data_IF_578198387966
#
_entry.id   IF_578198387966
#
_cell.length_a   1.000
_cell.length_b   1.000
_cell.length_c   1.000
_cell.angle_alpha   90.00
_cell.angle_beta   90.00
_cell.angle_gamma   90.00
#
_symmetry.space_group_name_H-M   'P 1'
#
loop_
_entity.id
_entity.type
_entity.pdbx_description
1 polymer ?
#
# COMPACT_ATOMS: atom_id res chain seq x y z
N UNK A 1 12.11 -30.40 -14.97
CA UNK A 1 11.32 -29.50 -14.24
C UNK A 1 9.43 -29.72 -13.82
N UNK A 2 9.28 -29.55 -12.55
CA UNK A 2 7.82 -30.02 -12.35
C UNK A 2 7.11 -28.99 -13.06
N UNK A 3 5.94 -29.04 -13.09
CA UNK A 3 4.78 -28.03 -13.72
C UNK A 3 4.61 -26.88 -12.46
N UNK A 4 5.10 -25.85 -12.56
CA UNK A 4 5.41 -24.50 -11.54
C UNK A 4 3.80 -24.50 -10.61
N UNK A 5 2.42 -25.04 -11.46
CA UNK A 5 1.19 -24.46 -11.25
C UNK A 5 0.64 -25.70 -10.64
N UNK A 6 0.87 -27.02 -11.12
CA UNK A 6 0.04 -28.24 -10.46
C UNK A 6 1.05 -29.34 -9.94
N UNK A 7 2.22 -29.50 -10.39
CA UNK A 7 3.63 -30.06 -9.86
C UNK A 7 3.71 -31.42 -10.48
N UNK A 8 2.89 -31.41 -11.71
CA UNK A 8 2.83 -32.25 -12.46
C UNK A 8 4.76 -32.23 -12.91
N UNK A 9 4.75 -34.16 -13.35
CA UNK A 9 6.05 -34.17 -13.74
C UNK A 9 5.88 -34.38 -15.34
N UNK A 10 4.49 -34.53 -15.77
CA UNK A 10 4.70 -34.90 -17.28
C UNK A 10 4.43 -33.22 -17.97
N UNK A 11 5.16 -33.57 -18.87
CA UNK A 11 5.10 -32.10 -19.79
C UNK A 11 5.93 -32.35 -20.99
N UNK A 12 5.51 -31.75 -21.85
CA UNK A 12 6.26 -31.87 -23.67
C UNK A 12 7.36 -30.72 -23.52
N UNK A 13 8.11 -30.88 -24.55
CA UNK A 13 8.69 -29.58 -25.19
C UNK A 13 7.97 -28.94 -26.36
N UNK A 14 8.01 -27.51 -26.26
CA UNK A 14 6.96 -26.65 -26.87
C UNK A 14 8.18 -25.57 -27.68
N UNK A 15 9.58 -26.05 -27.87
CA UNK A 15 10.47 -24.71 -28.54
C UNK A 15 11.45 -24.40 -27.22
N UNK A 16 11.62 -22.85 -27.85
CA UNK A 16 12.54 -22.26 -27.15
C UNK A 16 11.47 -20.86 -26.81
N UNK A 17 11.61 -19.84 -25.64
CA UNK A 17 12.35 -18.73 -25.26
C UNK A 17 13.02 -17.71 -24.79
N UNK A 18 13.56 -17.12 -24.84
CA UNK A 18 14.92 -16.16 -24.31
C UNK A 18 15.74 -17.57 -23.76
N UNK A 19 16.56 -18.15 -25.04
CA UNK A 19 17.64 -19.41 -24.72
C UNK A 19 17.15 -20.14 -24.32
N UNK A 20 15.80 -20.47 -23.39
CA UNK A 20 15.17 -21.41 -22.21
C UNK A 20 13.85 -22.01 -22.92
N UNK A 21 14.34 -23.74 -22.59
CA UNK A 21 13.01 -24.41 -23.54
C UNK A 21 11.84 -24.15 -22.70
N UNK A 22 10.84 -23.88 -23.45
CA UNK A 22 9.13 -23.82 -23.24
C UNK A 22 8.60 -25.58 -22.90
N UNK A 23 7.70 -25.95 -21.87
CA UNK A 23 7.62 -26.79 -22.09
C UNK A 23 5.65 -26.60 -21.38
N UNK A 24 4.65 -26.75 -21.94
CA UNK A 24 3.36 -27.25 -21.27
C UNK A 24 3.49 -28.06 -20.92
N UNK A 25 2.97 -28.33 -19.39
CA UNK A 25 2.32 -29.24 -18.67
C UNK A 25 0.89 -30.12 -19.61
N UNK A 26 1.26 -31.00 -19.49
CA UNK A 26 -0.18 -32.20 -20.17
C UNK A 26 -1.28 -32.20 -19.12
N UNK A 27 -1.41 -32.35 -18.26
CA UNK A 27 -2.43 -31.68 -16.82
C UNK A 27 -3.21 -30.52 -16.99
N UNK A 28 -2.42 -29.45 -16.52
CA UNK A 28 -2.78 -28.38 -16.58
C UNK A 28 -2.89 -27.55 -17.48
N UNK A 29 -2.61 -27.66 -18.93
CA UNK A 29 -1.97 -27.44 -20.35
C UNK A 29 -1.30 -25.82 -19.47
N UNK A 30 -0.60 -25.37 -18.28
CA UNK A 30 0.26 -24.29 -18.13
C UNK A 30 1.52 -24.60 -18.92
N UNK A 31 1.92 -22.93 -19.53
CA UNK A 31 3.43 -22.79 -20.25
C UNK A 31 4.27 -22.59 -19.53
N UNK A 32 5.27 -23.10 -19.19
CA UNK A 32 6.25 -22.72 -18.38
C UNK A 32 7.52 -22.84 -19.27
N UNK A 33 8.45 -22.07 -18.94
CA UNK A 33 9.96 -21.93 -19.28
C UNK A 33 11.02 -22.09 -17.72
N UNK A 34 10.74 -21.32 -17.28
CA UNK A 34 10.86 -21.72 -15.72
C UNK A 34 10.20 -21.81 -14.48
N UNK A 35 11.17 -22.69 -13.55
CA UNK A 35 10.09 -23.44 -11.83
C UNK A 35 9.73 -21.86 -11.05
N UNK A 36 10.57 -20.83 -11.80
CA UNK A 36 10.05 -19.21 -10.73
C UNK A 36 10.32 -18.16 -11.32
N UNK A 37 9.27 -17.65 -12.23
CA UNK A 37 9.83 -16.44 -12.06
C UNK A 37 10.51 -15.25 -11.52
N UNK A 38 11.20 -14.75 -12.11
CA UNK A 38 12.27 -13.87 -11.30
C UNK A 38 11.86 -12.59 -10.80
N UNK A 39 10.38 -12.71 -11.29
CA UNK A 39 9.72 -11.06 -10.87
C UNK A 39 9.16 -11.84 -9.09
N UNK A 40 8.58 -13.09 -9.49
CA UNK A 40 7.67 -13.41 -8.13
C UNK A 40 8.77 -13.56 -6.60
N UNK A 41 9.08 -12.39 -6.12
CA UNK A 41 9.34 -12.84 -4.67
C UNK A 41 8.89 -13.28 -3.91
N UNK A 42 9.18 -13.80 -2.45
CA UNK A 42 8.84 -14.27 -1.68
C UNK A 42 7.55 -13.50 -0.84
N UNK A 43 7.18 -13.95 -0.35
CA UNK A 43 5.79 -13.44 0.56
C UNK A 43 6.64 -12.61 1.76
N UNK A 44 7.50 -13.01 2.41
CA UNK A 44 8.68 -12.54 3.47
C UNK A 44 9.31 -11.19 2.68
N UNK A 45 9.86 -11.30 1.40
CA UNK A 45 10.64 -10.15 1.02
C UNK A 45 9.70 -8.89 0.93
N UNK A 46 8.38 -9.69 0.73
CA UNK A 46 7.29 -8.21 0.16
C UNK A 46 6.92 -7.38 1.78
N UNK A 47 7.14 -8.57 3.07
CA UNK A 47 6.80 -8.19 4.23
C UNK A 47 7.92 -7.14 4.60
N UNK A 48 9.29 -7.50 4.11
CA UNK A 48 10.20 -6.46 4.91
C UNK A 48 10.39 -5.24 3.86
N UNK A 49 10.06 -5.19 2.64
CA UNK A 49 9.58 -3.86 2.16
C UNK A 49 8.90 -2.95 2.64
N UNK A 50 8.00 -3.54 3.02
CA UNK A 50 6.61 -2.62 3.91
C UNK A 50 7.17 -2.59 5.35
N UNK A 51 7.79 -3.38 5.73
CA UNK A 51 8.21 -2.77 7.19
C UNK A 51 9.46 -1.80 7.46
N UNK A 52 10.39 -2.13 6.54
CA UNK A 52 11.57 -0.86 6.44
C UNK A 52 10.93 0.31 5.68
N UNK A 53 10.25 0.69 4.46
CA UNK A 53 9.31 1.64 4.16
C UNK A 53 8.31 2.35 5.62
N UNK A 54 8.01 1.51 6.12
CA UNK A 54 7.22 2.30 7.56
C UNK A 54 8.31 3.06 8.79
N UNK A 55 9.14 2.48 8.87
CA UNK A 55 10.42 2.96 9.39
C UNK A 55 11.11 4.23 8.73
N UNK A 56 10.48 4.24 7.23
CA UNK A 56 11.39 5.84 7.13
C UNK A 56 12.06 5.51 5.79
N UNK A 57 12.90 4.03 5.78
CA UNK A 57 13.72 4.08 4.66
C UNK A 57 13.17 4.52 3.06
N UNK A 58 14.37 4.99 2.67
CA UNK A 58 13.85 5.46 1.39
C UNK A 58 13.88 4.33 0.29
N UNK A 59 13.42 4.73 -0.90
CA UNK A 59 13.22 3.08 -1.50
C UNK A 59 14.20 2.78 -2.57
N UNK A 60 15.33 3.31 -2.99
CA UNK A 60 16.98 3.51 -3.15
C UNK A 60 17.33 2.52 -2.44
N UNK A 61 16.93 2.72 -0.66
CA UNK A 61 18.27 1.99 0.25
C UNK A 61 17.47 0.84 0.34
N UNK A 62 16.20 0.86 0.46
CA UNK A 62 15.40 -0.49 0.33
C UNK A 62 15.90 -1.23 -0.82
N UNK A 63 15.83 -1.22 -2.10
CA UNK A 63 16.30 -1.17 -3.21
C UNK A 63 17.63 -2.08 -3.03
N UNK A 64 18.48 -1.60 -2.58
CA UNK A 64 19.87 -1.87 -2.20
C UNK A 64 20.09 -3.02 -1.18
N UNK A 65 19.38 -2.94 0.24
CA UNK A 65 19.29 -3.61 1.07
C UNK A 65 18.17 -5.39 1.07
N UNK A 66 17.35 -5.06 -0.14
CA UNK A 66 17.26 -6.34 -0.22
C UNK A 66 17.60 -6.96 -2.00
N UNK A 67 18.27 -6.55 -2.68
CA UNK A 67 18.89 -6.99 -3.88
C UNK A 67 17.68 -6.40 -4.79
N UNK A 68 16.48 -5.75 -4.86
CA UNK A 68 15.43 -5.67 -5.63
C UNK A 68 15.54 -4.05 -6.60
N UNK A 69 14.64 -4.33 -7.25
CA UNK A 69 14.47 -2.86 -8.33
C UNK A 69 14.15 -1.52 -8.17
N UNK A 70 14.28 -0.62 -6.86
CA UNK A 70 13.85 0.53 -6.86
C UNK A 70 12.31 0.89 -7.54
N UNK A 71 12.34 0.56 -8.73
CA UNK A 71 11.06 0.21 -9.33
C UNK A 71 10.06 -0.38 -9.01
N UNK A 72 10.15 -1.85 -8.70
CA UNK A 72 9.60 -3.24 -7.77
C UNK A 72 9.14 -2.46 -6.37
N UNK A 73 9.69 -1.80 -5.67
CA UNK A 73 9.50 -1.55 -4.63
C UNK A 73 8.31 -0.39 -4.53
N UNK A 74 8.74 0.57 -5.12
CA UNK A 74 7.70 1.81 -5.60
C UNK A 74 6.29 1.30 -6.19
N UNK A 75 6.52 0.43 -7.26
CA UNK A 75 4.86 -0.34 -7.43
C UNK A 75 4.53 -1.12 -6.64
N UNK A 76 4.76 -1.87 -5.74
CA UNK A 76 4.46 -2.47 -4.19
C UNK A 76 4.10 -1.51 -2.78
N UNK A 77 4.56 -0.74 -3.04
CA UNK A 77 4.21 0.25 -2.43
C UNK A 77 2.85 1.54 -2.67
N UNK A 78 2.66 2.04 -3.80
CA UNK A 78 1.66 2.49 -4.83
C UNK A 78 0.55 1.47 -4.25
N UNK A 79 0.77 0.19 -4.89
CA UNK A 79 -0.23 -0.72 -4.90
C UNK A 79 -1.06 -1.20 -3.74
N UNK A 80 -0.29 -1.17 -2.41
CA UNK A 80 -0.26 -1.25 -1.04
C UNK A 80 -1.14 0.21 -0.46
N UNK A 81 -1.17 1.40 -0.45
CA UNK A 81 -1.50 2.57 -0.24
C UNK A 81 -2.77 2.17 -0.50
N UNK A 82 -2.82 2.49 -1.94
CA UNK A 82 -4.45 2.12 -3.05
C UNK A 82 -4.99 1.40 -2.26
N UNK A 83 -4.99 0.08 -1.87
CA UNK A 83 -5.64 -0.92 -1.19
C UNK A 83 -5.95 -0.71 0.26
N UNK A 84 -4.95 0.12 1.11
CA UNK A 84 -5.41 1.02 2.10
C UNK A 84 -5.88 1.95 2.66
N UNK A 85 -7.42 2.10 1.87
CA UNK A 85 -8.02 3.72 2.16
C UNK A 85 -8.31 3.42 3.63
N UNK A 86 -7.99 4.53 4.38
CA UNK A 86 -8.06 4.52 5.85
C UNK A 86 -9.32 2.69 6.67
N UNK A 87 -8.40 2.23 7.72
CA UNK A 87 -9.33 1.23 7.93
C UNK A 87 -10.84 2.75 8.68
N UNK A 88 -11.97 3.08 8.19
CA UNK A 88 -13.39 2.87 8.55
C UNK A 88 -13.61 1.77 9.22
N UNK A 89 -13.24 1.39 10.57
CA UNK A 89 -13.52 1.18 11.99
C UNK A 89 -15.43 1.89 12.18
N UNK A 90 -16.41 0.75 12.10
CA UNK A 90 -17.47 0.69 12.60
C UNK A 90 -17.31 0.79 14.22
N UNK A 91 -16.35 2.09 15.21
CA UNK A 91 -16.99 1.55 16.11
C UNK A 91 -17.46 2.93 16.62
N UNK A 92 -18.51 2.84 17.87
CA UNK A 92 -19.03 4.00 18.94
C UNK A 92 -17.60 5.07 18.88
N UNK A 93 -17.43 5.91 18.64
CA UNK A 93 -16.13 7.15 19.17
C UNK A 93 -16.68 7.39 20.56
N UNK A 94 -16.09 8.18 21.82
CA UNK A 94 -16.10 9.06 23.01
C UNK A 94 -15.94 10.21 22.32
N UNK A 95 -17.76 11.02 21.53
CA UNK A 95 -17.81 12.65 22.08
C UNK A 95 -17.12 13.20 21.29
N UNK A 96 -15.16 13.17 21.57
CA UNK A 96 -14.29 14.58 21.05
C UNK A 96 -13.69 14.35 20.32
N UNK A 97 -14.22 15.03 19.17
CA UNK A 97 -13.11 15.12 17.43
C UNK A 97 -12.10 16.61 17.59
N UNK A 98 -11.08 16.10 17.85
CA UNK A 98 -10.43 17.64 17.66
C UNK A 98 -9.42 17.58 16.10
N UNK A 99 -10.10 18.52 15.39
CA UNK A 99 -8.83 18.48 13.88
C UNK A 99 -7.88 19.94 14.03
N UNK A 100 -6.40 18.81 14.02
CA UNK A 100 -5.45 19.95 13.71
C UNK A 100 -5.09 19.80 12.60
N UNK A 101 -4.35 21.12 12.21
CA UNK A 101 -3.72 21.65 10.81
C UNK A 101 -2.05 21.13 11.16
N UNK A 102 -1.61 20.39 10.71
CA UNK A 102 -0.19 20.15 10.18
C UNK A 102 0.48 20.63 8.88
N UNK A 103 1.14 21.73 8.80
CA UNK A 103 1.96 22.01 7.87
C UNK A 103 2.94 20.68 7.47
N UNK A 104 2.95 20.43 6.07
CA UNK A 104 3.91 19.65 5.75
C UNK A 104 3.97 20.58 4.59
N UNK A 105 5.96 20.27 4.33
CA UNK A 105 6.36 20.78 3.44
C UNK A 105 6.75 19.30 2.41
N UNK A 106 6.73 19.57 0.69
CA UNK A 106 6.17 18.95 -0.07
C UNK A 106 7.48 19.11 -1.08
N UNK A 107 8.83 18.73 -1.18
CA UNK A 107 9.66 18.80 -2.27
C UNK A 107 10.14 20.56 -2.14
N UNK A 108 8.97 21.27 -2.76
CA UNK A 108 9.26 22.90 -3.03
C UNK A 108 7.87 23.29 -3.13
N UNK A 109 6.95 22.83 -2.70
CA UNK A 109 5.64 23.42 -2.31
C UNK A 109 4.87 22.95 -0.95
N UNK A 110 4.16 24.02 -0.10
CA UNK A 110 3.89 23.86 0.95
C UNK A 110 2.07 22.76 0.61
N UNK A 111 1.86 21.62 1.38
CA UNK A 111 0.53 21.39 1.79
C UNK A 111 0.41 21.25 2.73
N UNK A 112 -0.99 21.58 3.83
CA UNK A 112 -1.55 21.51 4.59
C UNK A 112 -2.43 20.23 4.37
N UNK A 113 -2.13 19.50 6.01
CA UNK A 113 -2.96 18.52 6.20
C UNK A 113 -3.70 18.44 6.82
N UNK A 114 -4.94 18.23 6.99
CA UNK A 114 -5.86 18.28 7.97
C UNK A 114 -6.42 16.79 8.45
N UNK A 115 -5.85 16.98 9.89
CA UNK A 115 -5.73 15.33 10.68
C UNK A 115 -7.20 15.52 11.54
N UNK A 116 -8.07 14.07 11.56
CA UNK A 116 -9.29 14.44 12.33
C UNK A 116 -8.54 13.29 13.25
N UNK A 117 -8.13 13.41 14.64
CA UNK A 117 -7.78 12.47 15.98
C UNK A 117 -9.42 12.27 16.78
N UNK A 118 -9.43 11.64 17.80
CA UNK A 118 -10.26 11.17 18.45
C UNK A 118 -9.06 11.63 19.85
N UNK A 119 -9.45 12.62 20.38
CA UNK A 119 -8.55 13.09 21.59
C UNK A 119 -8.26 12.28 22.90
N UNK A 120 -9.61 11.15 23.45
CA UNK A 120 -9.65 10.83 24.21
C UNK A 120 -9.34 9.19 23.74
N UNK A 121 -10.05 8.69 22.51
CA UNK A 121 -9.28 7.46 22.36
C UNK A 121 -7.61 7.24 21.79
N UNK A 122 -7.00 8.12 21.79
CA UNK A 122 -6.27 8.47 21.34
C UNK A 122 -5.78 7.96 20.10
N UNK A 123 -6.67 8.08 18.89
CA UNK A 123 -7.10 7.48 18.02
C UNK A 123 -6.55 8.62 16.81
N UNK A 124 -6.33 8.02 15.42
CA UNK A 124 -6.84 8.62 14.01
C UNK A 124 -8.00 8.26 13.83
N UNK A 125 -8.72 9.45 13.35
CA UNK A 125 -9.77 8.88 12.15
C UNK A 125 -9.93 9.33 11.08
N UNK A 126 -8.94 10.06 10.56
CA UNK A 126 -9.08 10.55 8.84
C UNK A 126 -7.71 11.91 9.06
N UNK A 127 -7.18 11.72 7.18
CA UNK A 127 -6.67 12.77 6.88
C UNK A 127 -6.98 13.57 5.24
N UNK A 128 -6.79 14.60 5.21
CA UNK A 128 -7.45 15.37 3.99
C UNK A 128 -6.16 16.18 3.88
N UNK A 129 -5.03 16.14 2.70
CA UNK A 129 -3.75 16.70 2.12
C UNK A 129 -4.07 17.51 0.99
N UNK A 130 -4.49 18.90 1.51
CA UNK A 130 -4.68 19.75 0.07
C UNK A 130 -4.34 21.34 0.42
N UNK A 131 -5.29 21.99 1.07
CA UNK A 131 -4.94 23.67 1.45
C UNK A 131 -5.60 23.71 2.49
N UNK A 132 -5.23 25.20 3.28
CA UNK A 132 -5.99 25.55 4.27
C UNK A 132 -7.03 26.41 3.88
N UNK A 133 -7.86 25.78 3.46
CA UNK A 133 -9.47 26.60 3.12
C UNK A 133 -10.48 25.89 4.12
N UNK A 134 -12.00 26.55 4.21
CA UNK A 134 -12.61 25.92 5.05
C UNK A 134 -13.12 24.65 4.22
N UNK A 135 -13.17 24.92 2.86
CA UNK A 135 -13.70 23.86 1.88
C UNK A 135 -13.35 22.49 2.23
N UNK A 136 -11.81 22.31 2.57
CA UNK A 136 -11.14 21.01 2.52
C UNK A 136 -11.30 20.43 3.85
N UNK A 137 -11.83 21.20 4.79
CA UNK A 137 -12.26 21.33 6.13
C UNK A 137 -13.86 20.45 5.97
N UNK A 138 -14.14 20.89 5.48
CA UNK A 138 -15.83 20.67 4.85
C UNK A 138 -15.74 19.05 4.22
N UNK A 139 -14.99 19.08 3.49
CA UNK A 139 -14.91 17.73 3.01
C UNK A 139 -14.55 16.51 3.80
N UNK A 140 -13.39 16.44 4.56
CA UNK A 140 -13.08 15.74 5.47
C UNK A 140 -14.49 15.85 6.62
N UNK A 141 -15.01 16.34 6.55
CA UNK A 141 -16.45 16.15 7.67
C UNK A 141 -17.68 15.51 6.82
N UNK A 142 -17.77 15.54 5.44
CA UNK A 142 -18.69 15.25 4.65
C UNK A 142 -18.29 13.45 4.84
N UNK A 143 -16.62 13.21 4.53
CA UNK A 143 -16.28 11.91 4.19
C UNK A 143 -16.00 11.06 6.12
N UNK A 144 -16.45 12.10 6.88
CA UNK A 144 -16.60 11.45 8.08
C UNK A 144 -18.00 11.72 9.07
N UNK A 145 -18.93 12.12 7.94
CA UNK A 145 -20.44 12.38 8.82
C UNK A 145 -20.97 10.94 9.34
N UNK A 146 -20.57 9.43 8.84
CA UNK A 146 -21.22 8.51 9.38
C UNK A 146 -20.88 8.45 10.67
N UNK A 147 -19.77 8.92 11.56
CA UNK A 147 -19.47 8.61 12.69
C UNK A 147 -19.91 9.48 13.80
N UNK A 148 -20.66 8.45 14.38
CA UNK A 148 -21.59 9.63 15.64
C UNK A 148 -20.57 10.58 16.02
N UNK A 149 -20.81 11.83 16.08
CA UNK A 149 -20.14 12.83 16.74
C UNK A 149 -20.73 13.87 17.44
N UNK A 150 -20.46 14.08 18.49
CA UNK A 150 -21.49 15.21 19.49
C UNK A 150 -21.05 16.69 18.77
N UNK A 151 -20.11 17.10 18.96
CA UNK A 151 -19.08 18.10 18.01
C UNK A 151 -18.02 17.91 17.79
N UNK A 152 -17.71 18.45 16.65
CA UNK A 152 -16.19 18.88 16.14
C UNK A 152 -15.60 20.46 16.70
N UNK A 153 -14.83 20.31 17.03
CA UNK A 153 -13.59 21.01 17.34
C UNK A 153 -12.05 21.19 16.67
N UNK A 154 -12.25 22.78 16.02
CA UNK A 154 -11.25 23.18 15.43
C UNK A 154 -10.56 24.58 15.97
N UNK A 155 -9.34 24.07 15.81
CA UNK A 155 -8.03 25.60 15.81
C UNK A 155 -8.35 25.82 14.71
N UNK A 156 -8.83 27.38 14.49
CA UNK A 156 -8.26 28.33 13.30
C UNK A 156 -7.03 29.03 13.36
#
# INVERSE_FOLDING_TARGET
>A
MDCPRCGSINYRKDGFVISRQRSPCKECRYLYTVAKKSDVKSTVIRRMVLELYLEGCGFRTIGRLLQISYGMVYAWIKKWGLKRICPRRKQELHLWNSMRCIRILVQTNYSWIWIAVDRLGKRFVGFVSVDRSTQTVLKLGEEIKHIPVSFYCWDY
#
